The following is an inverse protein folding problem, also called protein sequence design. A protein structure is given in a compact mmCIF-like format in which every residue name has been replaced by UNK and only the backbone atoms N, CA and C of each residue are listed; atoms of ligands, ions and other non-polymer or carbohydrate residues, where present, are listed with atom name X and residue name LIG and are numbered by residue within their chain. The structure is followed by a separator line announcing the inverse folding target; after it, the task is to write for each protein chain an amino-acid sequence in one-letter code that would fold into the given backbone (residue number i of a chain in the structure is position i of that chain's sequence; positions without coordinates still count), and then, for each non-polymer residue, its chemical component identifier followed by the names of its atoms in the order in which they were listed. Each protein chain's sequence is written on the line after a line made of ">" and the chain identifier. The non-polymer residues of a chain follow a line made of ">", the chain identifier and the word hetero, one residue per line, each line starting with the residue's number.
data_IF_031910915528
#
_entry.id   IF_031910915528
#
_cell.length_a   1.000
_cell.length_b   1.000
_cell.length_c   1.000
_cell.angle_alpha   90.00
_cell.angle_beta   90.00
_cell.angle_gamma   90.00
#
_symmetry.space_group_name_H-M   'P 1'
#
loop_
_entity.id
_entity.type
_entity.pdbx_description
1 polymer ?
#
# COMPACT_ATOMS: atom_id res chain seq x y z
N UNK A 1 8.01 16.07 -12.83
CA UNK A 1 9.87 16.46 -12.84
C UNK A 1 10.35 15.15 -12.29
N UNK A 2 11.01 14.53 -12.69
CA UNK A 2 11.76 13.08 -12.73
C UNK A 2 12.71 13.49 -10.95
N UNK A 3 12.49 12.27 -10.91
CA UNK A 3 13.01 11.54 -9.62
C UNK A 3 14.69 11.78 -9.61
N UNK A 4 14.98 12.28 -8.41
CA UNK A 4 16.89 11.93 -8.21
C UNK A 4 16.91 10.86 -7.18
N UNK A 5 15.89 10.38 -6.61
CA UNK A 5 16.11 9.25 -5.91
C UNK A 5 16.97 8.26 -6.42
N UNK A 6 17.95 7.92 -5.58
CA UNK A 6 18.30 6.51 -5.88
C UNK A 6 17.26 5.23 -5.61
N UNK A 7 17.20 4.16 -6.29
CA UNK A 7 16.46 3.00 -6.27
C UNK A 7 16.72 2.42 -4.69
N UNK A 8 17.51 2.54 -3.91
CA UNK A 8 17.29 2.45 -2.72
C UNK A 8 16.84 3.35 -2.01
N UNK A 9 16.81 4.86 -2.28
CA UNK A 9 16.23 5.44 -1.75
C UNK A 9 14.65 5.24 -2.00
N UNK A 10 14.32 5.29 -3.08
CA UNK A 10 12.87 4.75 -3.55
C UNK A 10 12.11 3.58 -2.23
N UNK A 11 12.91 2.68 -2.53
CA UNK A 11 12.36 1.66 -1.89
C UNK A 11 12.41 1.19 -0.30
N UNK A 12 13.17 2.11 0.29
CA UNK A 12 13.19 3.13 1.49
C UNK A 12 11.69 3.75 2.10
N UNK A 13 11.60 4.72 1.13
CA UNK A 13 10.59 5.53 1.12
C UNK A 13 9.08 4.33 0.94
N UNK A 14 9.15 3.53 -0.04
CA UNK A 14 7.64 2.40 -0.16
C UNK A 14 7.75 1.81 1.16
N UNK A 15 8.81 1.09 1.32
CA UNK A 15 8.96 0.31 2.69
C UNK A 15 8.26 1.69 4.24
N UNK A 16 8.91 2.57 4.04
CA UNK A 16 8.45 3.55 5.52
C UNK A 16 6.99 3.68 5.45
N UNK A 17 6.56 4.26 3.75
CA UNK A 17 5.07 4.56 3.81
C UNK A 17 4.07 3.68 4.22
N UNK A 18 4.19 2.16 3.81
CA UNK A 18 3.75 0.80 3.97
C UNK A 18 3.14 0.70 5.53
N UNK A 19 4.55 0.43 6.18
CA UNK A 19 4.77 0.83 7.50
C UNK A 19 4.01 1.55 8.40
N UNK A 20 4.22 3.18 7.98
CA UNK A 20 3.14 3.31 8.79
C UNK A 20 1.81 3.90 7.93
N UNK A 21 1.73 3.95 6.88
CA UNK A 21 0.44 3.61 6.36
C UNK A 21 -0.88 2.67 6.96
N UNK A 22 -0.17 1.56 6.83
CA UNK A 22 -0.75 0.41 7.17
C UNK A 22 -0.66 -0.11 8.45
N UNK A 23 0.21 -1.05 9.07
CA UNK A 23 1.40 -1.17 10.11
C UNK A 23 1.38 -0.19 11.76
N UNK A 24 1.45 0.75 11.38
CA UNK A 24 1.20 1.82 12.56
C UNK A 24 0.03 3.20 12.28
N UNK A 25 -0.98 2.69 11.73
CA UNK A 25 -1.93 3.13 11.10
C UNK A 25 -2.30 4.71 11.48
N UNK A 26 -0.89 5.15 10.91
CA UNK A 26 -1.01 6.98 10.35
C UNK A 26 -1.58 6.79 8.93
N UNK A 27 -2.57 6.78 8.76
CA UNK A 27 -3.61 7.35 7.28
C UNK A 27 -2.88 8.95 6.79
N UNK A 28 -2.41 9.61 7.90
CA UNK A 28 -2.04 10.83 7.17
C UNK A 28 -1.22 10.91 6.12
N UNK A 29 -0.12 9.74 6.81
CA UNK A 29 1.43 10.20 6.07
C UNK A 29 0.99 9.97 4.56
N UNK A 30 0.03 9.42 3.84
CA UNK A 30 -0.30 9.97 2.41
C UNK A 30 -0.19 11.53 1.70
N UNK A 31 -0.40 12.26 2.70
CA UNK A 31 -0.45 13.48 2.34
C UNK A 31 0.71 14.24 2.21
N UNK A 32 1.85 13.74 3.14
CA UNK A 32 3.17 13.93 3.04
C UNK A 32 4.07 12.69 1.87
N UNK A 33 3.63 11.62 1.78
CA UNK A 33 4.68 10.79 1.41
C UNK A 33 4.14 10.91 -0.46
N UNK A 34 3.12 11.66 -0.67
CA UNK A 34 2.41 11.50 -2.22
C UNK A 34 2.63 12.78 -2.64
N UNK A 35 2.60 13.08 -4.20
CA UNK A 35 2.84 14.23 -4.94
C UNK A 35 1.51 14.48 -4.28
N UNK A 36 1.19 15.81 -4.81
CA UNK A 36 0.24 16.58 -4.71
C UNK A 36 -1.42 16.11 -5.47
N UNK A 37 -0.80 15.62 -6.52
CA UNK A 37 -1.66 15.02 -7.80
C UNK A 37 -1.79 13.75 -7.93
N UNK A 38 -1.37 12.87 -7.00
CA UNK A 38 -1.47 11.91 -6.83
C UNK A 38 -2.68 10.55 -7.33
N UNK A 39 -1.98 9.72 -8.11
CA UNK A 39 -3.20 9.39 -8.80
C UNK A 39 -2.95 7.62 -8.45
N UNK A 40 -3.68 6.98 -7.58
CA UNK A 40 -3.93 5.64 -7.56
C UNK A 40 -4.82 5.32 -8.69
N UNK A 41 -4.60 4.09 -9.58
CA UNK A 41 -5.37 3.20 -10.86
C UNK A 41 -6.42 2.51 -10.00
N UNK A 42 -5.86 1.81 -9.33
CA UNK A 42 -6.58 0.66 -8.28
C UNK A 42 -7.29 1.13 -6.99
N UNK A 43 -8.07 2.24 -7.14
CA UNK A 43 -8.65 2.48 -5.71
C UNK A 43 -9.57 1.80 -5.32
N UNK A 44 -10.08 2.27 -4.55
CA UNK A 44 -11.42 1.38 -3.45
C UNK A 44 -12.31 0.96 -4.88
N UNK A 45 -12.78 -0.06 -4.74
CA UNK A 45 -13.92 -1.02 -5.91
C UNK A 45 -13.36 -1.18 -6.89
N UNK A 46 -11.83 -1.06 -7.11
CA UNK A 46 -10.97 -0.97 -8.49
C UNK A 46 -11.16 -0.01 -9.03
N UNK A 47 -11.39 1.62 -8.55
CA UNK A 47 -11.58 2.86 -9.43
C UNK A 47 -10.34 3.66 -9.11
N UNK A 48 -10.01 4.55 -9.84
CA UNK A 48 -9.30 5.54 -9.60
C UNK A 48 -9.50 6.30 -8.54
N UNK A 49 -8.70 6.57 -7.82
CA UNK A 49 -8.70 7.43 -6.68
C UNK A 49 -7.72 8.66 -6.43
N UNK A 50 -7.73 9.59 -5.42
CA UNK A 50 -6.02 10.63 -4.91
C UNK A 50 -6.38 10.18 -3.65
N UNK A 51 -4.80 11.11 -2.82
CA UNK A 51 -4.62 11.00 -1.87
C UNK A 51 -6.16 11.31 -0.99
N UNK A 52 -7.23 12.12 -0.94
CA UNK A 52 -7.92 11.86 0.15
C UNK A 52 -8.63 10.55 0.06
N UNK A 53 -9.35 10.36 -1.15
CA UNK A 53 -9.62 8.55 -1.38
C UNK A 53 -9.19 7.91 -0.77
N UNK A 54 -8.02 7.62 -0.75
CA UNK A 54 -6.77 6.64 0.00
C UNK A 54 -6.90 6.68 1.01
N UNK A 55 -6.59 7.85 1.70
CA UNK A 55 -6.70 8.46 3.51
C UNK A 55 -7.97 7.42 3.74
N UNK A 56 -8.89 8.11 3.18
CA UNK A 56 -10.53 7.63 3.19
C UNK A 56 -10.37 6.19 3.30
N UNK A 57 -10.35 5.16 2.56
CA UNK A 57 -10.57 4.17 2.32
C UNK A 57 -9.67 3.65 3.48
N UNK A 58 -8.19 4.03 3.84
CA UNK A 58 -7.22 3.48 4.75
C UNK A 58 -8.23 3.44 6.09
N UNK A 59 -8.61 4.64 6.33
CA UNK A 59 -9.08 4.54 7.69
C UNK A 59 -10.22 3.84 7.99
N UNK A 60 -11.16 3.62 7.00
CA UNK A 60 -12.51 2.40 6.63
C UNK A 60 -11.78 1.28 7.51
N UNK A 61 -10.52 0.80 6.53
CA UNK A 61 -9.89 -0.62 6.84
C UNK A 61 -9.48 -0.48 8.12
N UNK A 62 -9.29 -0.07 8.68
CA UNK A 62 -8.67 0.23 10.39
C UNK A 62 -9.81 -0.05 11.18
N UNK A 63 -10.88 0.20 10.75
CA UNK A 63 -12.31 0.30 11.30
C UNK A 63 -12.54 -1.55 11.50
N UNK A 64 -12.70 -1.89 9.89
CA UNK A 64 -13.05 -3.11 9.82
C UNK A 64 -12.18 -4.24 9.85
N UNK A 65 -10.68 -3.70 9.99
CA UNK A 65 -9.82 -5.00 10.56
C UNK A 65 -8.61 -4.42 11.48
N UNK A 66 -9.61 -4.38 12.26
CA UNK A 66 -8.19 -3.58 13.76
C UNK A 66 -6.51 -4.39 13.62
N UNK A 67 -6.42 -5.36 13.34
CA UNK A 67 -5.19 -5.90 13.23
C UNK A 67 -4.76 -5.88 11.72
N UNK A 68 -5.06 -5.10 11.13
CA UNK A 68 -4.51 -5.33 9.54
C UNK A 68 -3.22 -5.21 10.06
N UNK A 69 -2.49 -5.77 9.33
CA UNK A 69 -1.18 -6.01 8.97
C UNK A 69 -0.46 -6.49 7.34
N UNK A 70 0.55 -5.50 6.96
CA UNK A 70 1.49 -5.48 5.84
C UNK A 70 2.52 -6.54 6.26
N UNK A 71 3.17 -7.50 5.58
CA UNK A 71 4.20 -7.68 4.85
C UNK A 71 4.68 -7.66 3.71
N UNK A 72 5.80 -6.99 3.41
CA UNK A 72 6.50 -6.79 2.11
C UNK A 72 7.37 -8.35 2.32
N UNK A 73 7.49 -8.61 0.93
CA UNK A 73 7.93 -9.60 0.44
C UNK A 73 9.17 -9.89 -0.18
N UNK A 74 8.92 -8.67 -1.02
CA UNK A 74 10.05 -8.59 -2.17
C UNK A 74 9.94 -7.08 -2.31
N UNK A 75 11.03 -5.97 -2.43
CA UNK A 75 11.16 -4.58 -3.10
C UNK A 75 12.15 -4.81 -4.27
N UNK A 76 11.33 -4.14 -5.78
CA UNK A 76 12.85 -4.27 -6.50
C UNK A 76 12.08 -3.22 -7.06
N UNK A 77 13.05 -2.05 -7.93
CA UNK A 77 13.25 -0.94 -8.42
C UNK A 77 14.49 -0.69 -9.54
N UNK A 78 13.55 0.10 -10.40
CA UNK A 78 14.47 0.37 -11.67
C UNK A 78 14.01 1.77 -12.23
N UNK A 79 14.59 2.45 -12.52
CA UNK A 79 14.36 3.95 -12.97
C UNK A 79 13.71 4.70 -11.91
N UNK A 80 12.22 5.29 -12.42
CA UNK A 80 11.33 5.78 -11.18
C UNK A 80 10.56 4.96 -10.72
N UNK A 81 10.50 3.53 -10.54
CA UNK A 81 9.71 2.80 -10.22
C UNK A 81 10.18 2.03 -9.27
N UNK A 82 9.25 1.46 -8.25
CA UNK A 82 9.47 -0.09 -7.37
C UNK A 82 8.15 -0.54 -7.45
N UNK A 83 8.47 -1.87 -7.34
CA UNK A 83 7.22 -2.85 -7.47
C UNK A 83 7.57 -3.72 -6.32
N UNK A 84 6.42 -3.64 -5.49
CA UNK A 84 6.48 -4.76 -4.34
C UNK A 84 5.74 -6.06 -4.31
N UNK A 85 6.12 -7.27 -3.78
CA UNK A 85 4.87 -7.99 -3.33
C UNK A 85 4.44 -8.22 -1.84
N UNK A 86 3.18 -8.15 -1.75
CA UNK A 86 2.85 -7.55 -0.37
C UNK A 86 1.66 -9.17 0.25
N UNK A 87 1.70 -8.87 1.31
CA UNK A 87 0.81 -9.66 2.33
C UNK A 87 -0.21 -8.83 2.61
N UNK A 88 -1.25 -8.89 3.06
CA UNK A 88 -1.96 -8.03 4.18
C UNK A 88 -3.00 -9.69 4.75
N UNK A 89 -2.99 -9.31 6.41
CA UNK A 89 -3.70 -10.20 7.07
C UNK A 89 -4.65 -9.83 7.90
N UNK A 90 -5.59 -10.29 8.45
CA UNK A 90 -6.31 -9.63 9.63
C UNK A 90 -6.90 -10.52 9.95
N UNK A 91 -7.75 -10.71 11.11
CA UNK A 91 -8.39 -11.78 11.82
C UNK A 91 -10.16 -11.10 11.61
N UNK A 92 -10.64 -12.07 11.11
CA UNK A 92 -12.56 -11.75 10.95
C UNK A 92 -12.73 -11.71 11.76
N UNK A 93 -13.66 -10.39 12.29
CA UNK A 93 -14.38 -10.15 13.46
C UNK A 93 -15.63 -11.28 13.87
N UNK A 94 -16.08 -11.69 12.60
CA UNK A 94 -17.79 -12.22 12.58
C UNK A 94 -16.66 -13.93 12.86
N UNK A 95 -15.77 -14.37 12.11
CA UNK A 95 -15.90 -15.77 12.07
C UNK A 95 -14.48 -16.35 13.26
N UNK A 96 -13.64 -15.08 13.44
CA UNK A 96 -12.28 -15.29 14.28
C UNK A 96 -11.11 -15.73 13.46
N UNK A 97 -11.49 -16.49 12.06
CA UNK A 97 -10.51 -17.05 11.35
C UNK A 97 -9.75 -15.64 10.67
N UNK A 98 -8.10 -15.87 10.41
CA UNK A 98 -6.95 -15.19 9.95
C UNK A 98 -7.60 -14.85 7.97
N UNK A 99 -7.78 -13.98 7.65
CA UNK A 99 -8.04 -13.94 6.58
C UNK A 99 -6.52 -13.24 5.84
N UNK A 100 -6.32 -12.98 4.72
CA UNK A 100 -5.74 -11.94 4.13
C UNK A 100 -5.91 -12.10 2.34
N UNK A 101 -5.19 -11.51 1.70
CA UNK A 101 -4.96 -11.64 0.44
C UNK A 101 -3.18 -11.17 -0.12
N UNK A 102 -2.95 -11.65 -1.09
CA UNK A 102 -1.40 -11.19 -1.70
C UNK A 102 -1.52 -10.44 -3.14
N UNK A 103 -0.43 -9.54 -3.29
CA UNK A 103 -0.45 -9.04 -4.76
C UNK A 103 1.09 -8.35 -4.66
N UNK A 104 0.83 -7.31 -6.05
CA UNK A 104 1.39 -6.31 -6.04
C UNK A 104 1.51 -5.31 -6.49
N UNK A 105 1.91 -4.27 -5.78
CA UNK A 105 1.55 -3.11 -6.06
C UNK A 105 2.75 -1.87 -6.75
N UNK A 106 2.77 -1.52 -7.94
CA UNK A 106 4.17 -0.69 -8.57
C UNK A 106 3.70 0.99 -8.02
N UNK A 107 4.59 1.63 -7.88
CA UNK A 107 4.89 2.94 -7.41
C UNK A 107 5.99 3.75 -8.43
N UNK A 108 5.28 4.93 -8.96
CA UNK A 108 6.12 5.71 -9.46
C UNK A 108 6.47 7.04 -8.83
N UNK A 109 8.09 7.32 -8.70
CA UNK A 109 8.22 8.29 -7.99
C UNK A 109 7.96 10.07 -9.30
N UNK A 110 8.28 10.79 -8.67
CA UNK A 110 8.56 12.46 -9.23
C UNK A 110 8.98 12.97 -8.17
N UNK A 111 10.29 13.69 -8.19
CA UNK A 111 10.80 14.29 -7.22
C UNK A 111 11.23 13.17 -6.46
N UNK A 112 10.96 13.84 -4.83
CA UNK A 112 10.72 12.97 -3.85
C UNK A 112 9.38 12.20 -3.40
N UNK A 113 8.41 12.15 -4.02
CA UNK A 113 7.07 11.88 -3.73
C UNK A 113 6.74 10.93 -4.88
N UNK A 114 5.69 9.93 -4.27
CA UNK A 114 5.17 9.53 -4.90
C UNK A 114 3.88 9.55 -5.64
N UNK A 115 3.72 9.23 -6.93
CA UNK A 115 2.99 10.51 -7.52
C UNK A 115 1.79 9.09 -8.65
N UNK A 116 1.92 7.96 -8.62
CA UNK A 116 1.33 6.97 -9.30
C UNK A 116 1.43 5.82 -8.55
N UNK A 117 0.07 5.18 -8.55
CA UNK A 117 -0.16 3.65 -7.90
C UNK A 117 -0.65 2.63 -8.99
N UNK A 118 -0.33 1.31 -9.03
CA UNK A 118 -1.27 0.29 -9.49
C UNK A 118 -1.15 -0.80 -8.65
N UNK A 119 -2.08 -1.65 -8.86
CA UNK A 119 -1.93 -2.24 -7.92
C UNK A 119 -3.02 -3.61 -8.50
N UNK A 120 -2.28 -5.23 -8.44
CA UNK A 120 -3.38 -6.60 -8.58
C UNK A 120 -2.94 -7.04 -7.40
N UNK A 121 -4.15 -7.69 -7.03
CA UNK A 121 -3.88 -7.82 -5.64
C UNK A 121 -5.28 -9.57 -5.90
N UNK A 122 -4.99 -10.45 -4.90
CA UNK A 122 -5.70 -11.81 -5.37
C UNK A 122 -7.37 -11.33 -4.63
N UNK A 123 -7.91 -12.31 -4.37
CA UNK A 123 -9.62 -12.22 -3.79
C UNK A 123 -9.35 -12.48 -2.19
N UNK A 124 -9.28 -11.76 -1.14
CA UNK A 124 -9.32 -11.78 0.03
C UNK A 124 -9.95 -13.49 0.50
N UNK A 125 -9.24 -14.06 1.13
CA UNK A 125 -9.45 -15.75 1.42
C UNK A 125 -9.08 -16.30 2.98
N UNK A 126 -9.38 -17.32 3.20
CA UNK A 126 -8.77 -17.75 4.17
C UNK A 126 -6.95 -18.08 4.76
N UNK A 127 -6.16 -17.18 5.10
CA UNK A 127 -4.96 -17.52 5.23
C UNK A 127 -4.37 -18.85 6.02
N UNK A 128 -5.05 -19.77 5.99
CA UNK A 128 -4.43 -20.70 6.92
C UNK A 128 -2.58 -21.13 6.46
N UNK A 129 -2.30 -20.60 4.92
CA UNK A 129 -1.13 -21.54 4.71
C UNK A 129 -0.17 -20.55 4.52
N UNK A 130 -0.44 -19.26 5.25
CA UNK A 130 0.95 -18.72 5.60
C UNK A 130 1.43 -17.93 6.81
N UNK A 131 0.99 -19.34 7.53
CA UNK A 131 1.61 -19.24 9.12
C UNK A 131 3.30 -20.30 9.25
#
# INVERSE_FOLDING_TARGET
>A
MPTSLSTDEMKAKVRSHFEDFVNNRKAEVIRTNMAADFYDHDGPGGKPTDVAGDEKMMREMYLRMPDLRLTIEDLIAEGDKVVCRNHWRWTDPGSGKTMGFHGFVLWRFEGDKIAERWATVSTPAEDSDWD
#
